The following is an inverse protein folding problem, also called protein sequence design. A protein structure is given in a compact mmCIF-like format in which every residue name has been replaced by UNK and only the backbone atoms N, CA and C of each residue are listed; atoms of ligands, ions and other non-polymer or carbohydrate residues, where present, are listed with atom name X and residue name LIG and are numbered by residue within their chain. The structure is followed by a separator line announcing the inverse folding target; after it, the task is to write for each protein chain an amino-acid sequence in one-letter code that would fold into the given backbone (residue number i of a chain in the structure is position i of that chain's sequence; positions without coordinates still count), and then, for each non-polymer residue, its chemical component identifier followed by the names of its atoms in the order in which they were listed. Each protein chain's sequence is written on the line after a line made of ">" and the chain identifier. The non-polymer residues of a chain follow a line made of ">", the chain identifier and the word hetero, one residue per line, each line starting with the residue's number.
data_IF_476437317190
#
_entry.id   IF_476437317190
#
_cell.length_a   1.000
_cell.length_b   1.000
_cell.length_c   1.000
_cell.angle_alpha   90.00
_cell.angle_beta   90.00
_cell.angle_gamma   90.00
#
_symmetry.space_group_name_H-M   'P 1'
#
loop_
_entity.id
_entity.type
_entity.pdbx_description
1 polymer ?
#
# COMPACT_ATOMS: atom_id res chain seq x y z
N UNK A 1 71.48 -12.40 39.60
CA UNK A 1 71.30 -10.71 39.93
C UNK A 1 69.52 -10.35 39.35
N UNK A 2 68.82 -10.54 40.60
CA UNK A 2 68.09 -9.59 41.35
C UNK A 2 67.95 -8.34 40.94
N UNK A 3 66.29 -8.20 40.97
CA UNK A 3 65.45 -7.32 41.78
C UNK A 3 64.23 -8.13 41.34
N UNK A 4 63.49 -8.30 42.79
CA UNK A 4 62.00 -8.40 42.81
C UNK A 4 61.40 -6.94 43.09
N UNK A 5 60.27 -6.45 42.52
CA UNK A 5 59.19 -5.65 43.46
C UNK A 5 57.47 -6.08 43.23
N UNK A 6 57.18 -6.48 43.96
CA UNK A 6 55.80 -6.63 44.38
C UNK A 6 54.79 -4.99 43.87
N UNK A 7 53.90 -5.21 43.76
CA UNK A 7 52.72 -4.44 43.83
C UNK A 7 51.35 -4.50 43.77
N UNK A 8 50.65 -4.76 44.25
CA UNK A 8 49.77 -4.95 45.22
C UNK A 8 48.59 -4.70 44.74
N UNK A 9 47.56 -5.78 44.79
CA UNK A 9 46.19 -5.68 43.99
C UNK A 9 45.41 -4.34 44.79
N UNK A 10 44.59 -3.98 43.92
CA UNK A 10 43.47 -2.97 44.75
C UNK A 10 42.24 -3.54 43.77
N UNK A 11 41.35 -4.29 44.47
CA UNK A 11 40.24 -4.68 43.91
C UNK A 11 39.11 -3.87 44.02
N UNK A 12 38.40 -2.95 42.86
CA UNK A 12 37.17 -2.64 43.00
C UNK A 12 36.09 -3.57 42.32
N UNK A 13 35.43 -3.62 42.92
CA UNK A 13 34.00 -4.67 42.38
C UNK A 13 33.41 -3.62 42.27
N UNK A 14 32.40 -3.10 41.48
CA UNK A 14 31.52 -2.34 41.05
C UNK A 14 30.76 -3.37 40.35
N UNK A 15 29.83 -3.42 41.44
CA UNK A 15 28.33 -4.00 40.79
C UNK A 15 27.76 -3.07 39.82
N UNK A 16 27.86 -3.33 39.01
CA UNK A 16 26.60 -3.15 37.68
C UNK A 16 25.17 -3.99 37.99
N UNK A 17 24.44 -2.65 38.43
CA UNK A 17 22.73 -3.23 38.54
C UNK A 17 22.38 -3.12 37.08
N UNK A 18 22.04 -4.15 36.34
CA UNK A 18 21.42 -4.53 35.14
C UNK A 18 19.56 -4.05 35.68
N UNK A 19 19.48 -2.86 35.40
CA UNK A 19 18.30 -2.61 35.45
C UNK A 19 17.52 -2.96 33.92
N UNK A 20 16.72 -4.31 33.56
CA UNK A 20 16.58 -5.11 32.53
C UNK A 20 14.57 -3.62 32.27
N UNK A 21 15.18 -2.75 31.75
CA UNK A 21 14.04 -2.51 31.39
C UNK A 21 12.89 -2.70 30.58
N UNK A 22 11.58 -3.21 30.77
CA UNK A 22 10.91 -4.00 29.85
C UNK A 22 10.38 -2.93 29.48
N UNK A 23 10.24 -3.09 27.83
CA UNK A 23 9.46 -1.45 27.68
C UNK A 23 8.00 -1.62 27.74
N UNK A 24 7.77 -0.52 29.01
CA UNK A 24 6.36 -0.73 29.20
C UNK A 24 5.63 0.07 27.90
N UNK A 25 4.78 -0.25 26.73
CA UNK A 25 3.30 0.29 25.73
C UNK A 25 3.00 1.12 26.55
N UNK A 26 3.44 2.47 26.62
CA UNK A 26 2.72 3.59 27.22
C UNK A 26 1.97 4.41 26.12
N UNK A 27 0.62 4.25 25.75
CA UNK A 27 -0.23 5.00 24.53
C UNK A 27 0.18 6.32 24.70
N UNK A 28 0.74 6.63 23.22
CA UNK A 28 1.30 8.49 22.94
C UNK A 28 -0.08 8.91 23.35
N UNK A 29 0.02 9.84 24.34
CA UNK A 29 -1.32 11.16 24.14
C UNK A 29 -0.27 12.71 23.21
N UNK A 30 -1.56 12.35 22.16
CA UNK A 30 -2.06 13.29 21.72
C UNK A 30 -0.58 13.79 20.56
N UNK A 31 0.30 13.26 20.26
CA UNK A 31 1.52 13.79 19.25
C UNK A 31 1.04 12.75 18.33
N UNK A 32 1.99 13.55 16.76
CA UNK A 32 2.41 12.40 15.94
C UNK A 32 2.55 11.34 15.94
N UNK A 33 2.61 10.62 15.34
CA UNK A 33 2.50 9.57 15.15
C UNK A 33 3.84 8.64 14.17
N UNK A 34 4.99 8.77 14.57
CA UNK A 34 6.27 8.63 13.27
C UNK A 34 6.73 6.37 13.45
N UNK A 35 6.76 5.85 12.09
CA UNK A 35 7.14 4.88 12.21
C UNK A 35 8.99 4.85 11.54
N UNK A 36 9.84 3.93 12.13
CA UNK A 36 10.94 3.88 11.66
C UNK A 36 11.03 2.97 10.29
N UNK A 37 11.25 2.71 9.30
CA UNK A 37 11.35 1.97 8.28
C UNK A 37 12.22 1.33 8.81
N UNK A 38 11.79 0.05 8.37
CA UNK A 38 12.52 -1.56 8.40
C UNK A 38 13.03 -1.85 6.88
N UNK A 39 13.81 -3.32 6.93
CA UNK A 39 14.10 -3.40 5.86
C UNK A 39 13.18 -4.37 5.24
N UNK A 40 13.36 -4.26 3.81
CA UNK A 40 11.94 -4.76 3.24
C UNK A 40 10.83 -4.36 3.29
N UNK A 41 10.23 -2.84 4.02
CA UNK A 41 9.07 -2.03 3.89
C UNK A 41 9.05 -1.50 2.55
N UNK A 42 7.95 -1.20 1.87
CA UNK A 42 7.62 -0.32 1.27
C UNK A 42 6.66 0.63 1.61
N UNK A 43 6.58 1.82 1.58
CA UNK A 43 5.46 2.85 1.65
C UNK A 43 4.12 2.64 1.22
N UNK A 44 3.64 1.58 0.13
CA UNK A 44 2.54 0.80 0.81
C UNK A 44 1.93 0.02 1.86
N UNK A 45 3.02 -0.89 1.73
CA UNK A 45 3.04 -1.62 2.90
C UNK A 45 2.65 -0.40 4.29
N UNK A 46 3.43 0.24 4.69
CA UNK A 46 3.52 0.96 5.34
C UNK A 46 2.44 1.82 5.56
N UNK A 47 1.58 2.32 4.92
CA UNK A 47 0.51 2.68 4.21
C UNK A 47 -0.39 2.06 4.99
N UNK A 48 -1.00 0.96 4.51
CA UNK A 48 -1.57 -0.20 4.92
C UNK A 48 -1.47 -0.65 6.34
N UNK A 49 -0.47 -0.64 6.94
CA UNK A 49 -0.57 -1.23 8.34
C UNK A 49 -0.65 0.41 9.15
N UNK A 50 -0.96 1.49 8.46
CA UNK A 50 -1.47 2.93 9.34
C UNK A 50 -2.28 3.21 8.97
N UNK A 51 -3.25 2.47 7.56
CA UNK A 51 -4.60 2.68 7.57
C UNK A 51 -4.50 4.42 6.85
N UNK A 52 -3.33 4.41 6.22
CA UNK A 52 -2.86 6.07 5.47
C UNK A 52 -3.03 5.63 4.10
N UNK A 53 -3.31 6.64 3.43
CA UNK A 53 -3.10 6.83 1.70
C UNK A 53 -1.46 7.04 1.57
N UNK A 54 -0.90 6.52 0.40
CA UNK A 54 0.57 6.38 0.00
C UNK A 54 0.75 8.28 -0.32
N UNK A 55 -0.18 8.97 -1.25
CA UNK A 55 -0.12 10.02 -1.14
C UNK A 55 0.05 10.95 0.14
N UNK A 56 -0.84 11.12 0.99
CA UNK A 56 -0.51 11.47 2.14
C UNK A 56 0.73 10.72 3.04
N UNK A 57 1.59 9.62 3.25
CA UNK A 57 2.48 9.51 3.79
C UNK A 57 3.73 10.33 3.02
N UNK A 58 3.15 10.50 1.89
CA UNK A 58 4.03 10.80 0.83
C UNK A 58 4.68 12.75 1.11
N UNK A 59 3.08 13.12 1.35
CA UNK A 59 2.35 14.78 1.51
C UNK A 59 3.26 15.31 2.90
N UNK A 60 3.07 14.20 4.14
CA UNK A 60 3.70 14.35 5.23
C UNK A 60 4.86 14.43 5.60
N UNK A 61 6.05 13.42 4.92
CA UNK A 61 7.36 12.97 5.01
C UNK A 61 7.91 13.81 3.60
N UNK A 62 7.37 14.96 2.83
CA UNK A 62 7.84 14.97 1.61
C UNK A 62 8.75 14.48 0.89
N UNK A 63 8.28 13.00 0.70
CA UNK A 63 8.51 12.12 -0.18
C UNK A 63 8.25 12.17 -1.69
N UNK A 64 9.26 12.40 -2.65
CA UNK A 64 9.07 12.73 -3.94
C UNK A 64 8.90 11.22 -4.94
N UNK A 65 8.93 10.25 -4.48
CA UNK A 65 8.93 8.95 -5.17
C UNK A 65 9.01 8.08 -3.95
N UNK A 66 7.94 6.91 -3.93
CA UNK A 66 7.51 6.52 -3.14
C UNK A 66 8.41 5.03 -2.43
N UNK A 67 9.14 4.44 -3.69
CA UNK A 67 10.27 3.33 -3.78
C UNK A 67 11.35 4.07 -2.92
N UNK A 68 12.09 5.45 -3.00
CA UNK A 68 12.94 5.47 -2.00
C UNK A 68 13.00 5.91 -0.34
N UNK A 69 12.76 4.73 0.02
CA UNK A 69 12.61 4.46 1.40
C UNK A 69 14.35 4.24 1.97
N UNK A 70 14.27 4.81 3.16
CA UNK A 70 15.78 4.20 3.84
C UNK A 70 15.64 3.71 4.75
N UNK A 71 16.32 2.27 5.25
CA UNK A 71 16.22 1.35 6.14
C UNK A 71 16.64 2.41 7.44
N UNK A 72 15.48 2.63 8.85
CA UNK A 72 15.53 3.43 9.45
C UNK A 72 15.26 4.77 9.66
N UNK A 73 14.91 5.41 8.44
CA UNK A 73 14.34 6.58 8.51
C UNK A 73 12.81 6.89 9.00
N UNK A 74 12.44 7.91 9.77
CA UNK A 74 11.37 8.12 10.62
C UNK A 74 10.51 8.62 9.28
N UNK A 75 9.25 7.72 9.11
CA UNK A 75 7.89 8.28 8.30
C UNK A 75 7.09 8.77 9.54
N UNK A 76 6.66 10.36 9.36
CA UNK A 76 5.22 10.30 9.95
C UNK A 76 4.06 9.67 9.77
N UNK A 77 3.60 8.92 10.20
CA UNK A 77 2.50 8.02 9.59
C UNK A 77 0.62 8.49 10.67
N UNK A 78 1.10 9.58 11.51
CA UNK A 78 -0.25 9.79 11.82
C UNK A 78 -0.07 11.53 12.35
N UNK A 79 -1.51 11.71 12.74
CA UNK A 79 -1.51 13.16 13.40
C UNK A 79 -2.02 12.83 14.43
N UNK A 80 -1.78 13.36 15.85
CA UNK A 80 -2.31 13.55 16.59
C UNK A 80 -3.16 14.30 17.04
N UNK A 81 -4.66 13.68 17.14
CA UNK A 81 -5.85 14.26 17.42
C UNK A 81 -6.33 15.17 18.45
N UNK A 82 -5.16 16.36 17.80
CA UNK A 82 -5.62 18.13 18.15
C UNK A 82 -7.24 18.22 17.94
N UNK A 83 -8.05 18.17 18.37
CA UNK A 83 -9.46 18.32 18.32
C UNK A 83 -9.25 20.04 18.35
N UNK A 84 -9.09 20.64 17.19
CA UNK A 84 -9.38 22.64 17.30
C UNK A 84 -10.91 22.19 16.36
N UNK A 85 -11.85 22.29 17.47
CA UNK A 85 -13.13 22.66 17.08
C UNK A 85 -13.22 23.85 16.31
N UNK A 86 -13.44 23.98 14.94
CA UNK A 86 -13.37 25.29 13.80
C UNK A 86 -15.01 25.58 13.31
N UNK A 87 -15.44 25.75 14.33
CA UNK A 87 -17.09 25.54 13.94
C UNK A 87 -16.92 26.73 12.58
N UNK A 88 -17.04 26.02 11.52
CA UNK A 88 -17.14 27.07 10.05
C UNK A 88 -18.62 26.22 9.65
N UNK A 89 -19.38 27.48 9.87
CA UNK A 89 -20.89 27.49 9.76
C UNK A 89 -21.14 26.91 7.81
N UNK A 90 -21.48 25.89 7.43
CA UNK A 90 -21.40 26.24 5.94
C UNK A 90 -23.28 25.66 5.56
N UNK A 91 -24.24 26.02 4.46
CA UNK A 91 -24.98 25.74 4.79
C UNK A 91 -25.61 24.14 4.23
N UNK A 92 -26.78 23.73 4.86
CA UNK A 92 -27.38 22.70 4.68
C UNK A 92 -27.59 22.20 3.43
N UNK A 93 -26.64 21.18 2.87
CA UNK A 93 -27.54 20.59 1.25
C UNK A 93 -27.75 19.36 1.72
N UNK A 94 -29.41 19.19 1.77
CA UNK A 94 -29.90 17.84 1.94
C UNK A 94 -29.18 17.05 0.75
N UNK A 95 -28.56 16.03 1.08
CA UNK A 95 -28.17 15.12 0.16
C UNK A 95 -28.61 13.69 0.81
N UNK A 96 -29.81 13.41 -0.01
CA UNK A 96 -30.49 11.89 0.55
C UNK A 96 -29.90 10.76 0.83
N UNK A 97 -29.44 10.33 2.15
CA UNK A 97 -28.81 9.09 2.20
C UNK A 97 -29.99 8.28 1.79
N UNK A 98 -29.51 7.50 0.38
CA UNK A 98 -29.77 5.89 0.30
C UNK A 98 -28.96 5.16 1.07
N UNK A 99 -30.17 4.29 1.84
CA UNK A 99 -29.68 3.34 2.74
C UNK A 99 -28.39 2.69 2.64
N UNK A 100 -28.68 2.70 4.06
CA UNK A 100 -27.36 1.26 4.99
C UNK A 100 -26.83 0.58 3.96
N UNK A 101 -25.35 0.88 3.41
CA UNK A 101 -24.65 -0.15 2.53
C UNK A 101 -23.80 -1.14 4.15
N UNK A 102 -24.76 -2.35 4.19
CA UNK A 102 -23.83 -3.28 4.91
C UNK A 102 -22.55 -3.78 4.64
N UNK A 103 -21.82 -4.15 4.99
CA UNK A 103 -20.40 -4.42 4.75
C UNK A 103 -20.50 -5.59 3.74
N UNK A 104 -20.77 -5.38 2.57
CA UNK A 104 -20.88 -6.16 1.24
C UNK A 104 -19.79 -7.38 1.72
N UNK A 105 -19.93 -9.08 1.22
CA UNK A 105 -19.17 -9.86 1.01
C UNK A 105 -17.68 -9.70 -0.23
N UNK A 106 -17.03 -10.14 -0.40
CA UNK A 106 -15.93 -9.87 -1.34
C UNK A 106 -17.21 -9.99 -2.65
N UNK A 107 -17.13 -9.35 -3.92
CA UNK A 107 -17.34 -9.81 -5.18
C UNK A 107 -17.39 -11.33 -5.32
N UNK A 108 -18.02 -12.05 -5.46
CA UNK A 108 -18.36 -13.22 -6.15
C UNK A 108 -17.92 -13.46 -7.01
N UNK A 109 -17.77 -12.69 -7.88
CA UNK A 109 -17.37 -12.87 -9.62
C UNK A 109 -16.96 -11.25 -9.77
N UNK A 110 -15.59 -11.21 -10.89
CA UNK A 110 -14.82 -9.78 -11.66
C UNK A 110 -15.53 -10.17 -12.38
N UNK A 111 -15.11 -8.88 -13.40
CA UNK A 111 -15.40 -8.57 -15.00
C UNK A 111 -13.69 -8.68 -15.19
N UNK A 112 -13.81 -8.69 -16.91
CA UNK A 112 -12.71 -8.72 -17.27
C UNK A 112 -11.80 -7.71 -17.53
N UNK A 113 -10.87 -6.91 -17.09
CA UNK A 113 -10.61 -5.80 -16.92
C UNK A 113 -9.90 -5.40 -18.45
N UNK A 114 -10.10 -6.18 -19.58
CA UNK A 114 -9.46 -6.02 -20.82
C UNK A 114 -9.99 -6.98 -21.61
N UNK A 115 -10.23 -6.96 -23.05
CA UNK A 115 -10.12 -8.07 -23.66
C UNK A 115 -8.78 -8.51 -24.30
N UNK A 116 -8.36 -9.64 -23.90
CA UNK A 116 -7.24 -10.02 -24.82
C UNK A 116 -6.56 -11.77 -24.74
N UNK A 117 -5.94 -11.81 -25.34
CA UNK A 117 -4.89 -13.23 -25.19
C UNK A 117 -4.44 -13.50 -23.81
N UNK A 118 -4.45 -14.60 -23.09
CA UNK A 118 -3.66 -14.56 -22.06
C UNK A 118 -2.06 -15.24 -21.86
N UNK A 119 -1.29 -14.43 -22.09
CA UNK A 119 0.20 -14.32 -22.78
C UNK A 119 1.28 -14.64 -21.10
N UNK A 120 0.73 -14.95 -20.12
CA UNK A 120 1.41 -15.12 -19.08
C UNK A 120 0.04 -15.40 -17.96
N UNK A 121 0.71 -16.25 -17.14
CA UNK A 121 -0.66 -16.94 -15.96
C UNK A 121 0.31 -16.68 -14.65
N UNK A 122 -0.86 -16.64 -13.35
CA UNK A 122 -0.77 -16.72 -12.20
C UNK A 122 0.24 -18.09 -11.88
N UNK A 123 1.10 -17.75 -11.34
CA UNK A 123 2.26 -19.29 -10.74
C UNK A 123 2.12 -18.86 -9.27
N UNK A 124 2.29 -17.75 -8.51
CA UNK A 124 2.11 -17.73 -7.31
C UNK A 124 3.63 -17.14 -6.61
N UNK A 125 4.33 -17.20 -7.69
CA UNK A 125 6.23 -17.47 -7.53
C UNK A 125 6.32 -16.05 -8.42
N UNK A 126 6.94 -16.40 -9.38
CA UNK A 126 7.66 -15.24 -9.75
C UNK A 126 6.24 -13.90 -10.82
N UNK A 127 5.30 -15.08 -11.35
CA UNK A 127 3.56 -14.16 -11.90
C UNK A 127 2.76 -14.20 -10.57
N UNK A 128 2.65 -12.91 -9.93
CA UNK A 128 1.49 -12.62 -9.06
C UNK A 128 0.04 -12.67 -9.82
N UNK A 129 -0.01 -12.65 -10.72
CA UNK A 129 -1.39 -12.24 -11.69
C UNK A 129 -1.58 -12.82 -13.18
N UNK A 130 -1.91 -12.28 -13.90
CA UNK A 130 -1.79 -12.75 -15.54
C UNK A 130 -1.37 -11.38 -16.12
N UNK A 131 -0.66 -11.87 -17.87
CA UNK A 131 -0.83 -10.74 -18.53
C UNK A 131 -1.97 -11.08 -19.36
N UNK A 132 -2.69 -10.02 -19.75
CA UNK A 132 -3.43 -9.95 -21.01
C UNK A 132 -2.90 -9.01 -22.23
N UNK A 133 -2.83 -9.95 -23.18
CA UNK A 133 -2.34 -9.23 -24.88
C UNK A 133 -3.32 -7.90 -24.96
N UNK A 134 -2.94 -6.84 -26.04
CA UNK A 134 -3.60 -6.22 -26.42
C UNK A 134 -2.64 -5.26 -27.30
N UNK A 135 -3.67 -3.88 -27.48
CA UNK A 135 -3.02 -2.42 -28.27
C UNK A 135 -2.79 -1.47 -27.51
N UNK A 136 -1.47 -0.94 -27.30
CA UNK A 136 -1.46 0.59 -26.78
C UNK A 136 -2.88 1.34 -27.11
N UNK A 137 -3.46 1.90 -25.46
CA UNK A 137 -4.37 2.69 -25.79
C UNK A 137 -5.75 1.92 -25.58
N UNK A 138 -5.94 0.44 -25.63
CA UNK A 138 -7.02 -0.19 -25.29
C UNK A 138 -7.59 0.26 -23.71
N UNK A 139 -8.71 0.11 -24.03
CA UNK A 139 -9.07 0.65 -22.08
C UNK A 139 -9.07 -0.50 -21.30
N UNK A 140 -8.81 -0.30 -20.15
CA UNK A 140 -8.65 -0.83 -18.42
C UNK A 140 -9.75 -0.33 -18.11
N UNK A 141 -10.52 -1.50 -17.66
CA UNK A 141 -11.67 -1.44 -16.75
C UNK A 141 -11.75 -2.09 -15.44
N UNK A 142 -12.18 -1.40 -14.62
CA UNK A 142 -12.26 -1.69 -12.97
C UNK A 142 -13.08 -3.17 -13.16
N UNK A 143 -12.88 -4.32 -12.29
CA UNK A 143 -13.17 -5.23 -12.76
C UNK A 143 -13.93 -5.45 -11.41
N UNK A 144 -14.14 -4.75 -10.74
CA UNK A 144 -15.29 -4.70 -9.50
C UNK A 144 -15.80 -3.70 -9.33
N UNK A 145 -16.82 -2.92 -8.37
CA UNK A 145 -16.90 -1.41 -8.04
C UNK A 145 -15.72 -1.82 -6.50
N UNK A 146 -15.35 -0.05 -6.56
CA UNK A 146 -14.72 -0.13 -5.53
C UNK A 146 -13.56 1.50 -5.03
N UNK A 147 -12.79 1.47 -4.07
CA UNK A 147 -12.33 2.38 -4.15
C UNK A 147 -10.79 2.11 -4.39
N UNK A 148 -10.19 3.45 -5.56
CA UNK A 148 -8.85 3.63 -5.66
C UNK A 148 -7.76 3.51 -4.63
N UNK A 149 -7.04 3.04 -4.67
CA UNK A 149 -6.49 3.40 -3.42
C UNK A 149 -5.18 3.57 -3.51
N UNK A 150 -4.82 3.54 -4.50
CA UNK A 150 -2.83 3.84 -5.68
C UNK A 150 -3.41 4.32 -6.72
N UNK A 151 -2.56 5.06 -6.97
CA UNK A 151 -2.10 5.70 -8.66
C UNK A 151 -0.73 6.01 -8.62
N UNK A 152 -0.07 5.29 -9.19
CA UNK A 152 1.31 6.12 -9.80
C UNK A 152 2.44 5.18 -10.16
N UNK A 153 3.37 5.53 -10.28
CA UNK A 153 5.00 4.65 -11.13
C UNK A 153 5.72 3.98 -9.87
N UNK A 154 5.30 4.71 -8.56
CA UNK A 154 6.36 4.39 -7.61
C UNK A 154 6.97 2.71 -6.90
N UNK A 155 5.95 1.54 -7.76
CA UNK A 155 6.19 0.45 -7.64
C UNK A 155 7.29 -0.10 -8.49
N UNK A 156 8.22 -0.56 -7.93
CA UNK A 156 9.44 -1.17 -9.22
C UNK A 156 8.53 -2.18 -9.63
N UNK A 157 8.35 -2.63 -11.09
CA UNK A 157 8.09 -4.04 -12.02
C UNK A 157 6.67 -3.92 -12.41
N UNK A 158 6.17 -2.79 -11.50
CA UNK A 158 4.89 -2.43 -12.32
C UNK A 158 4.45 -1.05 -13.81
N UNK A 159 5.34 -0.29 -13.91
CA UNK A 159 5.15 1.16 -14.60
C UNK A 159 4.14 1.58 -13.82
N UNK A 160 2.89 2.19 -14.69
CA UNK A 160 2.37 2.72 -14.17
C UNK A 160 0.90 1.99 -13.83
N UNK A 161 0.78 2.09 -12.69
CA UNK A 161 -0.76 1.30 -11.79
C UNK A 161 -1.06 2.18 -10.97
N UNK A 162 -2.81 1.04 -11.01
CA UNK A 162 -3.67 1.62 -10.35
C UNK A 162 -4.17 0.31 -9.97
N UNK A 163 -4.37 0.78 -8.40
CA UNK A 163 -4.67 -0.53 -7.04
C UNK A 163 -6.36 -0.35 -7.07
N UNK A 164 -7.05 -0.56 -6.85
CA UNK A 164 -8.09 -1.02 -6.46
C UNK A 164 -8.84 -1.42 -5.30
N UNK A 165 -9.38 -0.87 -4.47
CA UNK A 165 -9.87 -2.01 -2.73
C UNK A 165 -10.89 -2.04 -3.06
N UNK A 166 -11.78 -3.62 -3.13
CA UNK A 166 -13.00 -4.04 -2.90
C UNK A 166 -13.74 -4.17 -1.61
N UNK A 167 -14.89 -4.25 -1.46
CA UNK A 167 -15.32 -5.07 -0.29
C UNK A 167 -14.73 -6.49 0.07
N UNK A 168 -14.82 -7.34 0.97
CA UNK A 168 -14.56 -8.49 2.02
C UNK A 168 -12.66 -8.48 1.97
N UNK A 169 -11.88 -7.52 1.23
CA UNK A 169 -10.63 -7.73 1.85
C UNK A 169 -10.09 -7.54 0.39
N UNK A 170 -10.39 -8.08 -0.67
CA UNK A 170 -10.30 -7.88 -2.44
C UNK A 170 -9.42 -6.57 -2.67
N UNK A 171 -8.25 -6.66 -3.22
CA UNK A 171 -7.62 -5.85 -4.12
C UNK A 171 -7.44 -6.35 -5.18
N UNK A 172 -7.63 -5.31 -6.41
CA UNK A 172 -6.99 -5.60 -7.93
C UNK A 172 -5.79 -4.74 -8.28
N UNK A 173 -5.45 -5.18 -8.63
CA UNK A 173 -3.69 -4.00 -9.38
C UNK A 173 -3.72 -4.11 -10.58
N UNK A 174 -3.95 -3.03 -11.46
CA UNK A 174 -4.05 -3.14 -13.53
C UNK A 174 -2.58 -2.34 -13.77
N UNK A 175 -1.96 -3.14 -14.08
CA UNK A 175 -0.16 -2.24 -14.13
C UNK A 175 0.43 -1.94 -15.76
N UNK A 176 1.29 -1.56 -15.91
CA UNK A 176 2.10 -1.44 -17.67
C UNK A 176 0.94 -0.32 -18.46
N UNK A 177 0.08 0.85 -17.80
CA UNK A 177 -0.80 1.11 -17.99
C UNK A 177 -0.11 2.04 -18.75
N UNK A 178 -0.20 3.23 -20.35
CA UNK A 178 0.35 4.15 -21.05
C UNK A 178 -0.60 5.48 -19.95
N UNK A 179 -1.90 5.19 -20.13
CA UNK A 179 -2.63 6.71 -19.08
C UNK A 179 -3.73 6.37 -18.39
N UNK A 180 -3.51 7.23 -16.92
CA UNK A 180 -4.62 6.45 -15.87
C UNK A 180 -5.98 7.62 -16.52
N UNK A 181 -6.58 7.46 -15.79
CA UNK A 181 -7.75 8.40 -15.99
C UNK A 181 -8.91 8.55 -14.74
N UNK A 182 -8.06 7.95 -13.47
CA UNK A 182 -8.57 8.02 -12.26
C UNK A 182 -8.07 8.04 -11.34
N UNK A 183 -8.23 9.00 -10.14
CA UNK A 183 -7.39 9.72 -9.11
C UNK A 183 -7.54 8.75 -7.71
N UNK A 184 -6.51 8.65 -6.98
CA UNK A 184 -6.42 8.41 -5.60
C UNK A 184 -7.79 8.81 -4.81
N UNK A 185 -8.24 7.67 -3.92
CA UNK A 185 -9.84 7.86 -3.17
C UNK A 185 -10.81 7.56 -4.12
N UNK A 186 -10.96 7.65 -5.14
CA UNK A 186 -12.31 7.52 -6.44
C UNK A 186 -13.05 6.23 -6.10
N UNK A 187 -14.39 6.60 -6.15
CA UNK A 187 -14.90 5.66 -6.07
C UNK A 187 -15.11 5.56 -7.52
N UNK A 188 -14.84 3.64 -8.15
CA UNK A 188 -15.17 3.50 -9.26
C UNK A 188 -16.44 2.34 -9.29
N UNK A 189 -17.27 2.29 -10.14
CA UNK A 189 -17.90 0.85 -10.72
C UNK A 189 -17.50 -0.09 -11.66
N UNK A 190 -17.80 -1.39 -11.36
CA UNK A 190 -17.25 -2.43 -12.38
C UNK A 190 -17.82 -1.99 -13.94
N UNK A 191 -16.65 -2.12 -14.37
CA UNK A 191 -16.98 -1.83 -15.96
C UNK A 191 -16.47 -0.74 -16.17
N UNK A 192 -16.03 0.47 -15.64
CA UNK A 192 -15.75 1.55 -15.91
C UNK A 192 -13.80 1.51 -16.02
N UNK A 193 -14.13 2.31 -17.43
CA UNK A 193 -12.47 2.19 -17.61
C UNK A 193 -12.00 3.44 -16.32
N UNK A 194 -10.82 2.76 -16.17
CA UNK A 194 -9.73 3.68 -15.52
C UNK A 194 -8.44 4.10 -15.48
N UNK A 195 -8.23 3.31 -16.76
CA UNK A 195 -6.79 3.43 -17.97
C UNK A 195 -7.19 2.61 -19.20
N UNK A 196 -5.71 3.37 -19.76
CA UNK A 196 -5.52 2.65 -21.12
C UNK A 196 -4.39 1.69 -20.93
N UNK A 197 -4.07 0.61 -21.74
CA UNK A 197 -3.05 -0.47 -22.18
C UNK A 197 -1.92 -0.06 -22.48
N UNK A 198 -0.26 -0.30 -21.61
CA UNK A 198 0.49 0.07 -22.68
C UNK A 198 1.57 -0.97 -22.35
N UNK A 199 2.96 -0.38 -21.94
CA UNK A 199 4.09 -0.65 -22.07
C UNK A 199 5.11 -0.18 -20.39
N UNK A 200 4.83 0.88 -19.82
CA UNK A 200 5.29 1.02 -18.74
C UNK A 200 5.69 0.32 -17.87
N UNK A 201 7.10 0.33 -17.67
CA UNK A 201 8.07 -0.38 -17.09
C UNK A 201 7.83 -2.07 -17.13
N UNK A 202 7.73 -2.22 -19.05
CA UNK A 202 7.82 -3.72 -19.41
C UNK A 202 8.35 -3.60 -21.16
N UNK A 203 8.76 -4.52 -21.48
CA UNK A 203 9.28 -4.80 -23.13
C UNK A 203 7.98 -4.77 -23.68
N UNK A 204 6.95 -5.00 -23.50
CA UNK A 204 5.65 -4.95 -24.76
C UNK A 204 4.48 -4.33 -23.95
N UNK A 205 3.35 -4.23 -25.29
CA UNK A 205 1.94 -3.96 -24.34
C UNK A 205 1.51 -5.07 -23.95
N UNK A 206 0.86 -4.73 -22.57
CA UNK A 206 -0.18 -5.75 -22.44
C UNK A 206 -0.60 -5.22 -20.50
N UNK A 207 -1.40 -5.89 -20.22
CA UNK A 207 -2.02 -5.52 -18.76
C UNK A 207 -1.11 -6.49 -17.92
N UNK A 208 -0.92 -6.18 -16.97
CA UNK A 208 -0.87 -7.23 -16.02
C UNK A 208 -1.93 -6.74 -15.10
N UNK A 209 -2.72 -8.06 -14.27
CA UNK A 209 -3.62 -7.96 -13.94
C UNK A 209 -3.35 -9.03 -12.78
N UNK A 210 -3.99 -8.25 -11.28
CA UNK A 210 -3.80 -9.58 -10.19
C UNK A 210 -5.14 -8.91 -9.36
N UNK A 211 -5.10 -10.45 -8.44
CA UNK A 211 -6.23 -10.26 -7.52
C UNK A 211 -5.66 -10.78 -6.27
N UNK A 212 -5.74 -9.93 -5.41
CA UNK A 212 -5.24 -10.21 -4.04
C UNK A 212 -6.45 -10.09 -2.74
N UNK A 213 -6.61 -11.02 -2.32
CA UNK A 213 -7.35 -11.95 -1.03
C UNK A 213 -6.70 -11.39 0.17
N UNK A 214 -6.48 -10.59 1.04
CA UNK A 214 -6.38 -10.49 2.57
C UNK A 214 -4.74 -10.36 2.40
N UNK A 215 -4.35 -9.61 1.29
CA UNK A 215 -2.82 -9.23 0.82
C UNK A 215 -2.11 -10.21 0.13
N UNK A 216 -2.79 -11.49 0.10
CA UNK A 216 -2.23 -12.22 -0.61
C UNK A 216 -2.72 -12.64 -2.08
N UNK A 217 -1.29 -12.88 -2.92
CA UNK A 217 -2.04 -12.78 -4.50
C UNK A 217 -2.45 -13.94 -4.16
N UNK A 218 -4.17 -14.38 -5.50
CA UNK A 218 -4.45 -15.67 -6.10
C UNK A 218 -4.90 -15.40 -7.26
N UNK A 219 -5.18 -16.99 -7.98
CA UNK A 219 -4.70 -16.88 -9.52
C UNK A 219 -6.10 -15.96 -9.74
N UNK A 220 -5.68 -15.25 -10.67
CA UNK A 220 -7.55 -14.23 -11.39
C UNK A 220 -8.60 -14.86 -11.70
N UNK A 221 -7.78 -15.98 -12.41
CA UNK A 221 -8.59 -17.16 -13.39
C UNK A 221 -9.90 -18.01 -12.19
N UNK A 222 -9.87 -17.63 -11.03
CA UNK A 222 -10.77 -18.18 -10.25
C UNK A 222 -11.97 -17.71 -9.69
N UNK A 223 -11.32 -15.79 -10.35
CA UNK A 223 -12.73 -15.12 -10.05
C UNK A 223 -13.22 -14.47 -11.04
N UNK A 224 -12.64 -14.88 -12.36
CA UNK A 224 -12.97 -13.85 -13.62
C UNK A 224 -14.06 -14.92 -14.28
N UNK A 225 -14.98 -14.49 -15.43
CA UNK A 225 -15.69 -15.75 -15.59
C UNK A 225 -15.19 -16.28 -16.71
N UNK A 226 -15.38 -17.77 -17.13
CA UNK A 226 -15.19 -18.60 -18.00
C UNK A 226 -15.90 -18.48 -19.49
#
# INVERSE_FOLDING_TARGET
>A
MKFSSACTALFCTTLLAACAGTPSGGAPSGGDQYYRVQRGDTLYRISRRFNQPVSRLMAWNNLKNPSLLEVGQQLRVGIGNNRSTSSGNTPNRTVTRTAGERPSAAPSSLQWPARGEIIAQFNGSSSKGIDIAGSAGTPVKAAAPGRVSYVGEGIRGYGKLVLITHTGGMLTAYAHNSQISVREGQQVSAGQTIATMGSSGTDRVKLHFEVRVNNRAVNPMDYLPK
#
